data_IF_529695167193
#
_entry.id   IF_529695167193
#
_cell.length_a   1.000
_cell.length_b   1.000
_cell.length_c   1.000
_cell.angle_alpha   90.00
_cell.angle_beta   90.00
_cell.angle_gamma   90.00
#
_symmetry.space_group_name_H-M   'P 1'
#
loop_
_entity.id
_entity.type
_entity.pdbx_description
1 polymer ?
#
# COMPACT_ATOMS: atom_id res chain seq x y z
N UNK A 1 -16.50 3.92 20.85
CA UNK A 1 -15.28 4.22 21.13
C UNK A 1 -14.57 5.02 19.31
N UNK A 2 -14.13 6.13 19.14
CA UNK A 2 -13.99 7.41 18.12
C UNK A 2 -13.47 6.47 16.99
N UNK A 3 -14.39 6.26 15.63
CA UNK A 3 -13.21 5.87 15.07
C UNK A 3 -12.52 7.00 13.84
N UNK A 4 -11.33 6.69 14.21
CA UNK A 4 -10.38 7.74 13.55
C UNK A 4 -10.57 7.58 12.41
N UNK A 5 -11.34 7.83 11.38
CA UNK A 5 -11.30 8.42 10.00
C UNK A 5 -9.68 9.24 9.51
N UNK A 6 -9.21 8.98 8.65
CA UNK A 6 -8.41 9.14 7.84
C UNK A 6 -8.64 10.48 7.05
N UNK A 7 -7.94 11.69 6.97
CA UNK A 7 -8.05 12.07 5.86
C UNK A 7 -8.66 11.88 4.40
N UNK A 8 -9.00 12.02 3.56
CA UNK A 8 -9.23 11.81 2.27
C UNK A 8 -8.18 11.81 1.75
N UNK A 9 -7.02 12.68 1.88
CA UNK A 9 -5.91 13.05 0.87
C UNK A 9 -4.51 11.87 2.08
N UNK A 10 -5.14 11.41 2.66
CA UNK A 10 -4.24 11.03 3.65
C UNK A 10 -2.83 9.91 2.92
N UNK A 11 -1.59 9.95 2.95
CA UNK A 11 -0.80 9.32 2.61
C UNK A 11 -0.32 8.22 3.52
N UNK A 12 0.88 7.80 3.09
CA UNK A 12 1.51 6.73 3.93
C UNK A 12 2.63 7.33 5.21
N UNK A 13 3.25 8.56 4.35
CA UNK A 13 3.55 9.53 5.33
C UNK A 13 2.95 10.02 6.21
N UNK A 14 1.68 10.59 6.02
CA UNK A 14 0.68 10.80 7.34
C UNK A 14 0.46 9.40 8.47
N UNK A 15 0.29 8.19 7.72
CA UNK A 15 0.16 6.94 8.55
C UNK A 15 1.40 7.01 9.67
N UNK A 16 2.65 6.79 8.67
CA UNK A 16 3.97 6.94 9.31
C UNK A 16 3.85 7.95 10.71
N UNK A 17 3.29 8.92 10.88
CA UNK A 17 3.70 9.76 11.81
C UNK A 17 2.32 9.34 13.54
N UNK A 18 1.48 8.67 13.07
CA UNK A 18 0.89 8.26 14.05
C UNK A 18 1.10 7.12 14.56
N UNK A 19 2.24 6.02 13.64
CA UNK A 19 2.54 4.29 14.21
C UNK A 19 3.17 4.51 15.55
N UNK A 20 3.09 3.62 15.93
CA UNK A 20 3.56 3.25 17.20
C UNK A 20 5.17 2.36 16.77
N UNK A 21 5.75 1.82 15.42
CA UNK A 21 6.45 1.78 14.75
C UNK A 21 6.34 1.72 13.32
N UNK A 22 6.61 2.74 13.13
CA UNK A 22 6.48 3.40 11.64
C UNK A 22 7.62 2.35 10.39
N UNK A 23 8.77 2.11 11.00
CA UNK A 23 9.71 1.32 10.14
C UNK A 23 9.21 -0.01 10.00
N UNK A 24 8.68 -0.70 10.17
CA UNK A 24 7.43 -2.14 10.65
C UNK A 24 7.07 -1.93 9.11
N UNK A 25 6.03 -1.16 9.16
CA UNK A 25 4.95 -1.06 8.36
C UNK A 25 5.40 -0.04 7.05
N UNK A 26 6.45 0.56 7.07
CA UNK A 26 7.04 0.86 5.93
C UNK A 26 8.08 -0.32 4.42
N UNK A 27 8.78 -1.05 5.57
CA UNK A 27 9.27 -2.24 5.11
C UNK A 27 8.45 -3.12 4.77
N UNK A 28 7.35 -3.82 5.63
CA UNK A 28 6.11 -4.29 4.68
C UNK A 28 5.68 -3.87 3.76
N UNK A 29 5.34 -2.77 3.81
CA UNK A 29 4.95 -2.04 2.72
C UNK A 29 5.56 -1.94 0.99
N UNK A 30 6.63 -1.60 1.75
CA UNK A 30 8.08 -1.69 0.46
C UNK A 30 8.13 -2.90 -0.12
N UNK A 31 8.08 -4.35 0.75
CA UNK A 31 8.75 -5.32 0.28
C UNK A 31 7.48 -5.96 -1.25
N UNK A 32 6.21 -5.47 -0.48
CA UNK A 32 5.10 -5.84 -1.37
C UNK A 32 4.69 -4.63 -2.21
N UNK A 33 5.45 -3.54 -2.23
CA UNK A 33 5.47 -3.09 -4.04
C UNK A 33 7.08 -3.56 -4.49
N UNK A 34 7.88 -4.10 -3.73
CA UNK A 34 9.19 -4.80 -4.54
C UNK A 34 8.52 -6.24 -4.97
N UNK A 35 7.59 -6.97 -3.90
CA UNK A 35 6.94 -8.07 -5.10
C UNK A 35 6.64 -7.86 -5.80
N UNK A 36 5.55 -6.77 -6.23
CA UNK A 36 4.49 -6.10 -6.96
C UNK A 36 5.34 -5.90 -8.63
N UNK A 37 6.48 -5.28 -8.13
CA UNK A 37 7.38 -4.37 -9.10
C UNK A 37 7.88 -5.32 -10.26
N UNK A 38 8.31 -6.54 -9.21
CA UNK A 38 8.86 -7.32 -10.08
C UNK A 38 8.57 -8.43 -10.94
N UNK A 39 6.52 -8.73 -10.52
CA UNK A 39 5.94 -9.61 -10.98
C UNK A 39 5.19 -9.00 -12.52
N UNK A 40 4.61 -7.62 -12.08
CA UNK A 40 3.16 -6.87 -13.12
C UNK A 40 4.40 -5.45 -13.56
N UNK A 41 5.42 -5.07 -12.64
CA UNK A 41 6.20 -3.56 -13.39
C UNK A 41 5.32 -3.12 -12.06
N UNK A 42 5.63 -1.45 -12.18
CA UNK A 42 5.46 -0.24 -11.07
C UNK A 42 4.50 -0.43 -10.89
N UNK A 43 4.33 0.11 -9.32
CA UNK A 43 2.71 0.33 -8.74
C UNK A 43 2.71 1.54 -7.91
N UNK A 44 1.62 2.52 -7.66
CA UNK A 44 1.32 3.46 -6.64
C UNK A 44 0.59 2.59 -5.54
N UNK A 45 0.86 3.31 -4.32
CA UNK A 45 0.26 2.41 -2.91
C UNK A 45 -0.93 3.44 -2.61
N UNK A 46 -2.11 3.49 -2.17
CA UNK A 46 -3.05 3.89 -1.38
C UNK A 46 -3.29 3.56 -0.45
N UNK A 47 -3.63 4.16 0.95
CA UNK A 47 -4.13 3.45 1.92
C UNK A 47 -5.44 3.11 2.35
N UNK A 48 -6.21 2.96 2.90
CA UNK A 48 -7.80 2.59 3.40
C UNK A 48 -8.16 3.85 4.43
N UNK A 49 -9.04 4.85 4.12
CA UNK A 49 -9.19 5.97 5.23
C UNK A 49 -10.77 5.61 6.10
N UNK A 50 -11.22 4.34 5.61
CA UNK A 50 -12.71 4.31 5.97
C UNK A 50 -12.58 3.50 7.29
N UNK A 51 -11.72 2.70 7.89
CA UNK A 51 -11.26 1.85 9.03
C UNK A 51 -11.50 2.65 10.16
N UNK A 52 -11.24 2.49 11.35
CA UNK A 52 -11.13 3.05 12.40
C UNK A 52 -9.52 2.15 12.78
N UNK A 53 -8.61 1.81 12.05
CA UNK A 53 -7.42 1.26 12.34
C UNK A 53 -6.02 2.15 12.22
N UNK A 54 -5.32 2.68 13.25
CA UNK A 54 -4.42 3.18 13.98
C UNK A 54 -3.28 2.65 12.62
N UNK A 55 -3.42 1.05 12.15
CA UNK A 55 -2.53 0.74 11.04
C UNK A 55 -3.50 0.42 9.71
N UNK A 56 -3.62 1.65 8.89
CA UNK A 56 -4.37 1.19 7.88
C UNK A 56 -3.89 0.29 6.92
N UNK A 57 -4.78 -0.49 6.24
CA UNK A 57 -4.51 -1.47 5.18
C UNK A 57 -3.97 -0.49 4.25
N UNK A 58 -3.67 -0.94 2.85
CA UNK A 58 -3.58 -0.59 1.72
C UNK A 58 -3.30 -1.12 0.68
N UNK A 59 -3.50 -0.60 -0.69
CA UNK A 59 -3.71 -1.17 -1.96
C UNK A 59 -3.02 -0.48 -2.60
N UNK A 60 -2.24 -1.61 -4.04
CA UNK A 60 -1.09 -1.90 -4.85
C UNK A 60 -2.18 -1.16 -6.08
N UNK A 61 -2.03 -0.54 -7.33
CA UNK A 61 -2.31 0.23 -8.11
C UNK A 61 -1.47 -0.21 -9.44
N UNK A 62 -1.38 -0.38 -10.46
CA UNK A 62 -0.47 -0.94 -11.51
C UNK A 62 -0.10 1.27 -12.21
N UNK A 63 1.15 1.57 -12.37
CA UNK A 63 1.44 3.01 -12.72
C UNK A 63 1.32 3.20 -14.34
N UNK A 64 1.20 1.66 -15.16
CA UNK A 64 0.74 2.28 -16.47
C UNK A 64 -0.27 1.67 -16.84
N UNK A 65 -0.91 2.50 -17.48
CA UNK A 65 -2.23 2.31 -18.50
C UNK A 65 -2.48 1.65 -19.79
N UNK A 66 -0.56 1.37 -20.34
CA UNK A 66 -0.24 1.49 -22.06
C UNK A 66 -0.22 -0.29 -22.11
N UNK A 67 -0.77 -1.02 -20.55
CA UNK A 67 -0.90 -2.42 -21.34
C UNK A 67 -2.41 -2.58 -21.29
N UNK A 68 -3.02 -1.48 -21.34
CA UNK A 68 -4.11 -1.65 -21.83
C UNK A 68 -4.44 -0.97 -23.67
N UNK A 69 -3.02 -0.57 -24.18
CA UNK A 69 -3.06 0.04 -25.37
C UNK A 69 -2.40 -1.32 -26.35
N UNK A 70 -1.60 -2.04 -26.20
CA UNK A 70 -1.27 -3.63 -27.16
C UNK A 70 -2.18 -4.99 -26.74
N UNK A 71 -2.74 -4.80 -25.60
CA UNK A 71 -4.19 -5.57 -25.37
C UNK A 71 -5.00 -5.38 -26.75
N UNK A 72 -5.65 -4.29 -26.70
CA UNK A 72 -6.79 -3.85 -27.70
C UNK A 72 -6.33 -4.59 -29.12
N UNK A 73 -5.78 -5.50 -29.68
CA UNK A 73 -5.36 -5.79 -31.05
C UNK A 73 -5.17 -7.24 -31.07
N UNK A 74 -4.70 -7.92 -29.75
CA UNK A 74 -4.79 -9.09 -29.75
C UNK A 74 -5.64 -10.00 -28.81
N UNK A 75 -7.07 -10.86 -29.63
CA UNK A 75 -7.46 -11.54 -29.31
C UNK A 75 -7.77 -11.34 -27.25
N UNK A 76 -9.85 -11.10 -27.54
CA UNK A 76 -10.80 -12.16 -26.78
C UNK A 76 -10.78 -10.67 -25.66
N UNK A 77 -11.83 -9.52 -25.52
CA UNK A 77 -12.73 -8.78 -24.97
C UNK A 77 -12.98 -9.79 -23.05
N UNK A 78 -11.91 -9.75 -22.39
CA UNK A 78 -12.83 -10.04 -21.01
C UNK A 78 -11.06 -10.14 -20.37
N UNK A 79 -11.23 -8.51 -19.39
CA UNK A 79 -10.32 -9.02 -18.52
C UNK A 79 -8.74 -8.45 -18.48
N UNK A 80 -8.38 -7.39 -19.03
CA UNK A 80 -7.49 -6.50 -18.38
C UNK A 80 -7.60 -5.79 -17.50
N UNK A 81 -7.41 -7.10 -15.82
CA UNK A 81 -8.14 -6.70 -14.85
C UNK A 81 -6.62 -5.88 -14.44
N UNK A 82 -7.00 -4.34 -14.10
CA UNK A 82 -5.75 -3.61 -13.80
C UNK A 82 -5.69 -4.33 -11.99
N UNK A 83 -4.51 -5.28 -12.30
CA UNK A 83 -4.37 -5.72 -10.91
C UNK A 83 -4.08 -5.13 -9.76
N UNK A 84 -5.06 -4.81 -8.97
CA UNK A 84 -4.96 -4.48 -7.86
C UNK A 84 -5.19 -5.44 -7.27
N UNK A 85 -3.76 -5.46 -6.21
CA UNK A 85 -3.74 -5.94 -4.75
C UNK A 85 -4.10 -5.26 -3.18
N UNK A 86 -4.90 -5.81 -2.21
CA UNK A 86 -4.65 -5.10 -1.15
C UNK A 86 -3.76 -5.73 -0.30
N UNK A 87 -3.97 -5.19 0.67
CA UNK A 87 -3.23 -6.06 1.65
C UNK A 87 -3.57 -4.90 3.18
N UNK A 88 -3.22 -6.36 4.38
CA UNK A 88 -3.23 -5.44 5.77
C UNK A 88 -2.19 -4.92 6.25
N UNK A 89 -2.66 -4.11 6.92
CA UNK A 89 -2.03 -2.72 7.23
C UNK A 89 -0.76 -3.44 8.32
N UNK A 90 -1.38 -4.21 9.33
CA UNK A 90 -0.67 -5.19 10.30
C UNK A 90 0.25 -6.46 9.97
N UNK A 91 0.05 -7.18 9.18
CA UNK A 91 0.42 -8.10 8.69
C UNK A 91 1.22 -8.06 7.44
N UNK A 92 0.89 -7.27 6.67
CA UNK A 92 1.17 -7.18 5.08
C UNK A 92 0.67 -8.66 4.34
N UNK A 93 -0.54 -9.52 4.76
CA UNK A 93 -0.62 -10.38 4.14
C UNK A 93 -2.16 -10.07 3.14
N UNK A 94 -1.63 -10.34 1.82
CA UNK A 94 -3.39 -10.02 1.04
C UNK A 94 -4.37 -10.27 1.22
N UNK A 95 -5.47 -9.41 1.21
CA UNK A 95 -6.44 -9.43 1.38
C UNK A 95 -7.10 -9.71 0.15
N UNK A 96 -7.91 -10.84 -0.02
CA UNK A 96 -8.97 -11.44 -1.10
C UNK A 96 -10.15 -10.52 -0.88
N UNK A 97 -10.43 -9.64 -1.29
CA UNK A 97 -11.38 -8.63 -0.91
C UNK A 97 -12.13 -8.96 -2.57
N UNK A 98 -12.10 -9.35 -3.29
CA UNK A 98 -12.74 -9.32 -4.84
C UNK A 98 -12.30 -8.07 -5.35
N UNK A 99 -12.81 -7.48 -6.54
CA UNK A 99 -12.52 -6.30 -7.45
C UNK A 99 -13.21 -5.11 -7.09
N UNK A 100 -14.68 -5.26 -6.09
CA UNK A 100 -15.57 -4.40 -6.37
C UNK A 100 -14.99 -3.67 -4.78
N UNK A 101 -14.60 -4.28 -3.72
CA UNK A 101 -14.06 -3.63 -3.04
C UNK A 101 -12.73 -2.92 -3.29
N UNK A 102 -12.22 -3.71 -3.83
CA UNK A 102 -10.52 -3.12 -4.45
C UNK A 102 -10.84 -1.95 -5.34
N UNK A 103 -11.83 -1.61 -5.97
CA UNK A 103 -12.04 -0.60 -6.77
C UNK A 103 -13.10 0.65 -5.93
N UNK A 104 -13.53 0.36 -5.36
CA UNK A 104 -13.99 1.27 -4.45
C UNK A 104 -13.59 2.47 -3.72
N UNK A 105 -14.59 3.58 -2.87
CA UNK A 105 -14.02 4.72 -2.62
C UNK A 105 -13.19 4.73 -1.12
N UNK A 106 -13.41 3.50 -0.84
CA UNK A 106 -12.38 3.33 0.62
C UNK A 106 -10.97 3.20 0.99
N UNK A 107 -10.58 4.25 0.34
CA UNK A 107 -9.34 4.78 -0.13
C UNK A 107 -8.80 6.09 -0.89
N UNK A 108 -7.61 6.53 -0.59
CA UNK A 108 -7.46 7.88 -0.07
C UNK A 108 -7.10 8.12 -1.43
N UNK A 109 -7.62 9.65 -1.75
CA UNK A 109 -6.97 10.19 -2.83
C UNK A 109 -5.95 10.62 -3.62
N UNK A 110 -5.11 10.67 -2.73
CA UNK A 110 -3.92 10.79 -3.26
C UNK A 110 -2.62 9.51 -3.12
N UNK A 111 -2.06 9.11 -3.70
CA UNK A 111 -1.05 8.30 -3.67
C UNK A 111 0.37 8.00 -3.66
N UNK A 112 1.06 7.45 -3.29
CA UNK A 112 2.71 6.87 -3.22
C UNK A 112 3.22 6.08 -4.31
N UNK A 113 4.91 6.93 -5.17
CA UNK A 113 5.67 5.50 -5.90
C UNK A 113 6.10 4.97 -4.95
N UNK A 114 6.23 4.17 -5.95
CA UNK A 114 7.53 3.03 -5.06
C UNK A 114 9.17 3.81 -4.88
N UNK A 115 9.48 4.56 -5.92
CA UNK A 115 10.52 5.85 -4.82
C UNK A 115 10.22 6.08 -4.00
N UNK A 116 9.11 6.93 -3.62
CA UNK A 116 8.97 7.42 -2.60
C UNK A 116 8.76 6.76 -1.33
N UNK A 117 8.21 5.71 -1.43
CA UNK A 117 8.16 4.99 -0.41
C UNK A 117 9.31 4.12 -0.17
N UNK A 118 10.26 3.99 -1.29
CA UNK A 118 11.69 3.95 -1.07
C UNK A 118 12.25 4.60 -0.17
N UNK A 119 12.38 6.01 -0.29
CA UNK A 119 12.71 7.39 0.04
C UNK A 119 12.38 7.41 1.65
N UNK A 120 11.24 7.07 2.05
CA UNK A 120 10.64 7.23 3.01
C UNK A 120 10.80 6.13 4.24
N UNK A 121 11.03 4.90 3.62
CA UNK A 121 11.85 3.59 4.26
C UNK A 121 13.49 3.75 4.68
N UNK A 122 13.88 4.90 4.10
CA UNK A 122 15.52 5.70 4.09
C UNK A 122 15.55 6.43 5.41
N UNK A 123 14.36 7.26 5.64
CA UNK A 123 14.31 7.99 5.92
C UNK A 123 13.68 7.94 7.52
N UNK A 124 13.12 6.66 7.25
CA UNK A 124 12.61 6.48 8.57
C UNK A 124 13.59 4.94 9.55
N UNK A 125 13.78 5.60 10.66
CA UNK A 125 14.84 5.03 11.84
C UNK A 125 14.49 3.56 11.72
N UNK A 126 15.59 3.01 11.93
CA UNK A 126 15.36 1.07 12.46
C UNK A 126 15.07 1.47 13.94
N UNK A 127 14.05 0.24 14.53
CA UNK A 127 14.30 0.32 15.43
C UNK A 127 15.27 -0.28 16.57
N UNK A 128 15.19 0.53 17.54
CA UNK A 128 16.94 0.53 18.42
C UNK A 128 16.20 -0.50 19.05
N UNK A 129 17.40 -1.44 18.50
CA UNK A 129 17.21 -2.74 19.69
C UNK A 129 17.74 -2.30 21.30
N UNK A 130 16.29 -2.58 22.01
CA UNK A 130 16.70 -2.07 22.97
C UNK A 130 17.76 -2.69 23.88
N UNK A 131 19.14 -2.26 24.67
CA UNK A 131 20.31 -2.86 25.01
C UNK A 131 19.27 -4.04 26.43
N UNK A 132 19.82 -5.23 26.15
CA UNK A 132 19.13 -6.36 26.79
C UNK A 132 19.49 -5.82 28.30
N UNK A 133 18.50 -5.88 29.46
CA UNK A 133 18.71 -5.24 30.77
C UNK A 133 19.54 -6.35 31.20
N UNK A 134 21.24 -5.82 31.32
CA UNK A 134 21.70 -6.96 32.14
C UNK A 134 21.12 -7.20 33.52
N UNK A 135 20.43 -8.50 33.62
CA UNK A 135 20.42 -8.50 35.47
C UNK A 135 21.32 -9.97 35.91
#
# INVERSE_FOLDING_TARGET
>A
MARVRLPEDATVLYVVRTLDNPRVYVEGLFNKMHDYKRLHGSAFVRIGITGGGRIPHYRLEPTNSTTGFLAEFGNGIGDLARHFEAYHGQTHKQLDWGMSRLKGENWSRVYMSYEQIRELLLKTPKPTKRPATAR
#
